data_IF_693443302434
#
_entry.id   IF_693443302434
#
_cell.length_a   1.000
_cell.length_b   1.000
_cell.length_c   1.000
_cell.angle_alpha   90.00
_cell.angle_beta   90.00
_cell.angle_gamma   90.00
#
_symmetry.space_group_name_H-M   'P 1'
#
loop_
_entity.id
_entity.type
_entity.pdbx_description
1 polymer ?
#
# COMPACT_ATOMS: atom_id res chain seq x y z
N UNK A 1 -16.96 4.18 -1.63
CA UNK A 1 -17.96 2.85 -1.04
C UNK A 1 -17.09 2.97 0.16
N UNK A 2 -15.56 2.39 0.36
CA UNK A 2 -14.81 1.79 1.34
C UNK A 2 -15.09 2.82 2.23
N UNK A 3 -14.49 3.96 1.89
CA UNK A 3 -14.10 5.40 2.85
C UNK A 3 -15.34 5.77 3.85
N UNK A 4 -16.49 5.79 2.94
CA UNK A 4 -18.17 5.85 3.21
C UNK A 4 -18.48 4.73 4.37
N UNK A 5 -17.93 3.45 4.11
CA UNK A 5 -18.27 2.32 5.41
C UNK A 5 -17.86 2.85 6.13
N UNK A 6 -16.45 2.35 6.41
CA UNK A 6 -15.72 3.08 7.59
C UNK A 6 -15.97 4.19 8.64
N UNK A 7 -16.26 5.21 7.69
CA UNK A 7 -16.58 6.50 8.37
C UNK A 7 -17.94 6.55 8.81
N UNK A 8 -18.97 5.40 8.51
CA UNK A 8 -20.51 5.31 9.08
C UNK A 8 -20.38 4.31 10.14
N UNK A 9 -19.40 3.69 10.25
CA UNK A 9 -18.42 2.89 11.28
C UNK A 9 -17.92 3.44 12.48
N UNK A 10 -17.86 4.83 12.49
CA UNK A 10 -16.47 5.53 13.12
C UNK A 10 -14.78 4.97 12.94
N UNK A 11 -14.92 4.61 11.98
CA UNK A 11 -13.52 3.91 11.91
C UNK A 11 -12.59 5.01 11.19
N UNK A 12 -11.23 5.02 11.75
CA UNK A 12 -10.16 6.39 11.05
C UNK A 12 -10.04 5.34 9.98
N UNK A 13 -10.01 6.24 8.88
CA UNK A 13 -9.69 6.07 7.00
C UNK A 13 -8.27 6.96 6.99
N UNK A 14 -7.77 7.83 7.53
CA UNK A 14 -6.54 8.82 7.63
C UNK A 14 -5.94 8.24 6.24
N UNK A 15 -4.80 7.06 6.30
CA UNK A 15 -4.77 6.17 4.88
C UNK A 15 -5.46 6.08 3.76
N UNK A 16 -6.50 5.70 3.87
CA UNK A 16 -7.21 5.72 2.64
C UNK A 16 -7.71 7.10 2.17
N UNK A 17 -8.38 8.00 2.82
CA UNK A 17 -8.91 9.04 2.22
C UNK A 17 -7.75 9.93 1.93
N UNK A 18 -6.28 10.02 2.53
CA UNK A 18 -5.06 10.69 1.73
C UNK A 18 -4.61 9.99 0.49
N UNK A 19 -4.46 9.02 0.51
CA UNK A 19 -4.57 8.33 -1.05
C UNK A 19 -5.75 8.64 -1.73
N UNK A 20 -7.01 8.85 -1.43
CA UNK A 20 -8.05 9.47 -2.37
C UNK A 20 -7.60 10.79 -2.76
N UNK A 21 -7.46 11.79 -2.11
CA UNK A 21 -6.77 12.72 -2.15
C UNK A 21 -5.48 13.22 -3.32
N UNK A 22 -4.63 12.42 -2.67
CA UNK A 22 -3.41 12.14 -3.96
C UNK A 22 -3.89 11.98 -5.16
N UNK A 23 -4.94 10.68 -5.66
CA UNK A 23 -5.39 10.30 -6.69
C UNK A 23 -6.76 11.96 -7.42
N UNK A 24 -7.49 12.23 -6.86
CA UNK A 24 -8.11 13.42 -6.91
C UNK A 24 -7.17 14.31 -7.69
N UNK A 25 -6.03 14.50 -6.72
CA UNK A 25 -5.24 15.72 -7.13
C UNK A 25 -4.25 15.36 -8.60
N UNK A 26 -3.74 14.03 -8.77
CA UNK A 26 -3.23 13.57 -10.31
C UNK A 26 -4.01 13.30 -10.94
N UNK A 27 -5.26 13.58 -10.82
CA UNK A 27 -6.58 13.50 -12.03
C UNK A 27 -6.77 15.28 -12.19
N UNK A 28 -6.28 15.86 -11.40
CA UNK A 28 -6.67 17.06 -11.79
C UNK A 28 -8.20 17.94 -11.18
N UNK A 29 -8.79 17.01 -9.86
CA UNK A 29 -10.18 17.28 -9.88
C UNK A 29 -9.88 18.24 -8.98
N UNK A 30 -10.60 19.58 -8.75
CA UNK A 30 -10.96 20.27 -7.80
C UNK A 30 -11.29 19.64 -6.45
N UNK A 31 -10.70 19.75 -4.92
CA UNK A 31 -10.76 18.97 -4.15
C UNK A 31 -11.33 19.93 -3.31
N UNK A 32 -12.00 21.20 -3.71
CA UNK A 32 -12.77 21.75 -2.50
C UNK A 32 -14.39 21.52 -3.31
N UNK A 33 -14.50 21.11 -4.40
CA UNK A 33 -15.33 19.84 -5.04
C UNK A 33 -16.50 19.14 -4.34
N UNK A 34 -15.09 18.09 -3.53
CA UNK A 34 -15.67 16.33 -3.46
C UNK A 34 -15.75 16.77 -1.90
N UNK A 35 -16.86 16.53 -1.33
CA UNK A 35 -17.41 16.16 -0.03
C UNK A 35 -17.84 14.89 -0.12
N UNK A 36 -18.14 14.72 1.59
CA UNK A 36 -18.37 13.15 2.14
C UNK A 36 -19.51 12.87 2.08
N UNK A 37 -19.88 11.55 1.44
CA UNK A 37 -21.76 11.56 1.42
C UNK A 37 -22.56 11.95 2.23
N UNK A 38 -21.98 11.07 3.53
CA UNK A 38 -22.74 11.37 5.40
C UNK A 38 -22.73 12.73 5.73
N UNK A 39 -21.78 13.70 4.82
CA UNK A 39 -21.60 15.17 5.63
C UNK A 39 -21.72 16.22 4.59
N UNK A 40 -22.36 16.65 3.53
CA UNK A 40 -22.18 17.31 2.44
C UNK A 40 -21.56 18.66 2.73
N UNK A 41 -21.25 19.04 4.01
CA UNK A 41 -20.85 20.21 4.24
C UNK A 41 -19.47 20.53 4.88
N UNK A 42 -18.84 19.21 4.80
CA UNK A 42 -17.21 18.86 5.38
C UNK A 42 -16.87 18.52 3.77
N UNK A 43 -16.16 18.87 3.74
CA UNK A 43 -14.81 18.27 2.33
C UNK A 43 -13.79 17.77 2.56
N UNK A 44 -13.41 16.52 1.92
CA UNK A 44 -12.24 15.82 2.21
C UNK A 44 -11.09 16.30 2.94
N UNK A 45 -10.50 17.47 2.58
CA UNK A 45 -9.44 18.11 3.71
C UNK A 45 -10.06 18.56 4.81
N UNK A 46 -11.30 18.88 5.24
CA UNK A 46 -11.38 19.49 6.31
C UNK A 46 -11.27 18.27 7.36
N UNK A 47 -12.00 16.91 6.89
CA UNK A 47 -11.84 15.74 7.20
C UNK A 47 -10.84 15.17 7.55
N UNK A 48 -9.85 15.09 6.27
CA UNK A 48 -8.57 14.73 7.02
C UNK A 48 -8.02 15.73 7.95
N UNK A 49 -8.24 16.72 7.62
CA UNK A 49 -7.46 17.28 9.48
C UNK A 49 -7.76 17.16 10.37
N UNK A 50 -9.22 17.10 10.49
CA UNK A 50 -9.79 16.72 11.53
C UNK A 50 -9.59 14.91 12.22
N UNK A 51 -8.96 13.86 11.09
CA UNK A 51 -8.12 12.81 11.58
C UNK A 51 -7.10 12.65 12.10
N UNK A 52 -6.60 13.56 11.26
CA UNK A 52 -5.14 14.08 11.72
C UNK A 52 -4.83 15.09 13.54
N UNK A 53 -5.73 15.16 13.76
CA UNK A 53 -5.86 15.75 15.24
C UNK A 53 -6.45 15.20 15.70
N UNK A 54 -7.54 13.85 15.45
CA UNK A 54 -7.28 12.54 16.29
C UNK A 54 -6.20 11.77 16.63
N UNK A 55 -5.17 11.58 15.75
CA UNK A 55 -4.38 10.90 15.46
C UNK A 55 -3.22 11.34 16.41
N UNK A 56 -2.74 12.74 16.95
CA UNK A 56 -2.49 13.41 17.52
C UNK A 56 -2.32 13.04 18.88
N UNK A 57 -4.05 13.22 19.24
CA UNK A 57 -4.54 13.04 20.24
C UNK A 57 -4.15 11.43 20.73
N UNK A 58 -4.43 10.73 20.07
CA UNK A 58 -4.10 8.71 19.80
C UNK A 58 -2.07 8.98 20.31
N UNK A 59 -1.36 9.72 19.44
CA UNK A 59 -0.31 9.71 19.75
C UNK A 59 0.20 10.29 20.83
N UNK A 60 -0.30 11.32 21.58
CA UNK A 60 -0.36 11.91 23.38
C UNK A 60 -0.23 11.03 24.42
N UNK A 61 -1.46 10.04 24.17
CA UNK A 61 -1.99 9.11 24.85
C UNK A 61 -1.56 7.79 25.07
N UNK A 62 -1.38 7.17 23.53
CA UNK A 62 -1.13 5.52 23.18
C UNK A 62 0.23 5.52 23.05
N UNK A 63 0.96 6.86 22.87
CA UNK A 63 2.34 6.78 22.25
C UNK A 63 2.33 6.49 21.40
N UNK A 64 1.24 6.16 20.08
CA UNK A 64 1.49 5.81 18.39
C UNK A 64 0.19 6.15 18.15
N UNK A 65 0.47 6.70 16.75
CA UNK A 65 -0.87 6.52 15.76
C UNK A 65 -2.05 5.15 16.17
N UNK A 66 -3.45 5.96 16.42
CA UNK A 66 -4.21 4.48 15.75
C UNK A 66 -4.29 3.70 14.91
N UNK A 67 -3.83 4.50 13.64
CA UNK A 67 -3.40 3.55 12.46
C UNK A 67 -1.90 3.34 11.81
N UNK A 68 -1.00 3.51 11.70
CA UNK A 68 0.03 3.74 11.88
C UNK A 68 1.39 4.92 11.39
N UNK A 69 2.14 5.25 11.57
CA UNK A 69 3.06 6.38 10.94
C UNK A 69 3.41 6.49 9.62
N UNK A 70 2.77 5.66 8.94
CA UNK A 70 2.89 5.18 7.57
C UNK A 70 1.57 6.28 6.91
N UNK A 71 0.40 6.07 7.41
CA UNK A 71 -0.78 6.55 7.40
C UNK A 71 -1.13 8.30 7.70
N UNK A 72 -0.27 8.47 9.29
CA UNK A 72 -0.02 9.37 9.66
C UNK A 72 0.72 10.21 8.42
N UNK A 73 1.94 9.90 8.25
CA UNK A 73 2.74 10.76 7.46
C UNK A 73 2.09 10.76 5.66
N UNK A 74 1.44 10.26 5.69
CA UNK A 74 0.35 10.30 4.15
C UNK A 74 -0.76 11.59 4.53
N UNK A 75 -1.29 11.50 5.24
CA UNK A 75 -2.17 12.39 5.67
C UNK A 75 -1.51 13.93 5.39
N UNK A 76 -0.76 14.12 6.01
CA UNK A 76 0.78 14.87 6.60
C UNK A 76 0.90 15.52 5.04
N UNK A 77 1.14 14.48 4.47
CA UNK A 77 1.54 14.83 2.56
C UNK A 77 0.35 15.40 2.20
N UNK A 78 -0.24 14.73 1.58
CA UNK A 78 -1.54 14.82 1.18
C UNK A 78 -2.31 16.04 1.64
N UNK A 79 -2.21 16.59 2.82
CA UNK A 79 -2.36 18.15 2.70
C UNK A 79 -1.12 19.01 2.63
N UNK A 80 -0.55 18.86 2.52
CA UNK A 80 0.66 19.67 2.14
C UNK A 80 1.02 19.94 0.72
N UNK A 81 1.02 18.81 -0.51
CA UNK A 81 0.58 19.07 -1.12
C UNK A 81 -0.69 19.13 -2.43
N UNK A 82 -1.63 19.30 -1.54
CA UNK A 82 -3.06 19.90 -1.61
C UNK A 82 -2.59 21.78 -1.53
N UNK A 83 -1.64 22.26 -0.52
CA UNK A 83 -1.82 23.45 -0.27
C UNK A 83 -2.42 23.72 0.81
N UNK A 84 -3.01 22.79 1.66
CA UNK A 84 -3.62 22.94 3.19
C UNK A 84 -2.24 23.17 4.35
N UNK A 85 -2.85 24.10 4.86
CA UNK A 85 -1.88 24.19 6.03
C UNK A 85 -2.48 23.32 7.26
N UNK A 86 -0.97 22.69 7.55
CA UNK A 86 -0.50 21.28 8.36
C UNK A 86 -0.69 21.53 10.00
N UNK A 87 -1.29 21.57 10.97
CA UNK A 87 -0.51 22.34 12.29
C UNK A 87 0.69 21.67 12.66
N UNK A 88 1.19 22.73 13.60
CA UNK A 88 2.16 22.45 13.61
C UNK A 88 2.62 21.26 14.64
N UNK A 89 1.40 21.05 15.78
CA UNK A 89 1.98 20.01 16.90
C UNK A 89 1.29 18.40 15.87
N UNK A 90 0.55 18.41 14.76
CA UNK A 90 0.62 17.58 13.97
C UNK A 90 2.13 17.02 13.17
N UNK A 91 2.67 18.13 12.61
CA UNK A 91 3.86 17.61 12.48
C UNK A 91 5.10 17.32 12.78
N UNK A 92 5.28 18.26 14.57
CA UNK A 92 6.11 17.75 15.04
C UNK A 92 6.11 16.01 15.86
N UNK A 93 4.71 16.07 16.06
CA UNK A 93 4.99 14.49 16.47
C UNK A 93 4.96 13.32 15.18
N UNK A 94 5.45 13.92 14.06
CA UNK A 94 6.12 13.14 13.25
C UNK A 94 7.67 12.88 13.26
N UNK A 95 8.21 14.81 13.68
CA UNK A 95 9.82 14.77 13.71
C UNK A 95 10.10 13.95 15.11
N UNK A 96 9.37 14.22 16.07
CA UNK A 96 9.66 13.36 17.39
C UNK A 96 9.95 12.10 16.81
N UNK A 97 9.06 11.28 16.40
CA UNK A 97 8.76 9.59 16.01
C UNK A 97 9.81 9.56 15.18
N UNK A 98 10.38 9.88 14.24
CA UNK A 98 11.90 9.96 13.80
C UNK A 98 13.36 9.86 14.37
N UNK A 99 13.06 11.57 15.55
CA UNK A 99 14.11 11.02 16.16
C UNK A 99 14.61 10.23 17.11
N UNK A 100 13.31 9.60 17.30
CA UNK A 100 12.80 8.87 18.99
C UNK A 100 12.76 7.22 17.89
N UNK A 101 13.03 7.30 16.85
CA UNK A 101 13.33 5.88 15.73
C UNK A 101 11.87 5.04 15.79
N UNK A 102 11.00 5.74 16.33
CA UNK A 102 9.09 4.90 16.31
C UNK A 102 8.70 4.39 15.01
N UNK A 103 9.40 5.08 14.15
CA UNK A 103 9.21 4.12 12.36
C UNK A 103 9.42 3.08 12.28
N UNK A 104 8.66 1.99 13.08
CA UNK A 104 9.58 0.62 13.39
C UNK A 104 8.22 -0.28 12.69
N UNK A 105 8.33 -1.51 12.44
CA UNK A 105 7.60 -2.28 12.23
C UNK A 105 8.13 -3.66 13.29
N UNK A 106 7.19 -4.18 14.44
CA UNK A 106 8.05 -4.85 15.30
C UNK A 106 9.57 -4.09 15.93
N UNK A 107 10.44 -5.24 16.19
CA UNK A 107 11.62 -4.38 16.20
C UNK A 107 12.50 -3.96 14.90
N UNK A 108 11.94 -3.84 13.61
CA UNK A 108 12.76 -3.56 12.56
C UNK A 108 12.26 -2.33 12.37
N UNK A 109 13.13 -1.19 11.44
CA UNK A 109 13.11 -0.08 10.93
C UNK A 109 12.07 -0.07 9.57
N UNK A 110 10.86 0.34 9.49
CA UNK A 110 9.95 0.14 8.58
C UNK A 110 10.50 1.57 7.48
N UNK A 111 10.90 1.22 6.36
CA UNK A 111 11.55 1.75 5.52
C UNK A 111 10.25 2.55 4.33
N UNK A 112 9.38 2.34 4.54
CA UNK A 112 8.25 2.57 4.08
C UNK A 112 7.50 4.01 4.54
N UNK A 113 7.54 3.43 5.88
CA UNK A 113 7.04 4.52 6.73
C UNK A 113 8.20 5.46 6.80
N UNK A 114 9.65 5.65 6.42
CA UNK A 114 10.80 6.44 6.46
C UNK A 114 10.02 7.18 5.59
N UNK A 115 10.03 6.70 3.91
CA UNK A 115 9.86 7.00 2.80
C UNK A 115 8.67 8.09 2.58
N UNK A 116 7.95 7.70 3.20
CA UNK A 116 6.43 8.56 3.16
C UNK A 116 6.98 10.00 4.42
N UNK A 117 6.99 9.39 5.24
CA UNK A 117 7.56 10.52 6.18
C UNK A 117 8.65 11.45 5.76
N UNK A 118 9.75 10.86 4.81
CA UNK A 118 10.80 12.01 4.45
C UNK A 118 10.01 12.70 3.24
N UNK A 119 9.51 12.25 2.08
CA UNK A 119 8.16 13.11 1.19
C UNK A 119 7.73 14.01 1.93
N UNK A 120 6.70 13.69 3.01
CA UNK A 120 5.60 14.51 3.83
C UNK A 120 6.88 15.92 4.46
N UNK A 121 7.59 15.52 5.35
CA UNK A 121 8.31 16.82 6.10
C UNK A 121 9.15 17.12 4.71
N UNK A 122 9.29 16.65 3.90
CA UNK A 122 10.13 17.91 2.99
C UNK A 122 9.31 18.28 2.18
N UNK A 123 8.24 18.06 1.86
CA UNK A 123 7.35 18.59 1.33
C UNK A 123 6.83 19.98 2.60
N UNK A 124 6.66 20.12 3.47
CA UNK A 124 6.35 21.10 4.60
C UNK A 124 7.98 22.00 4.42
N UNK A 125 9.09 21.60 4.31
CA UNK A 125 10.44 22.91 4.07
C UNK A 125 9.76 23.30 2.70
N UNK A 126 9.65 22.48 1.82
CA UNK A 126 9.57 23.23 0.08
C UNK A 126 8.57 24.58 0.06
N UNK A 127 7.17 24.14 0.81
CA UNK A 127 6.04 25.22 1.10
C UNK A 127 6.44 25.91 1.79
N UNK A 128 7.33 25.89 3.02
CA UNK A 128 7.44 26.84 3.75
C UNK A 128 6.49 27.19 5.00
N UNK A 129 5.79 25.57 4.95
CA UNK A 129 4.66 25.57 5.76
C UNK A 129 4.98 25.58 7.53
N UNK A 130 5.03 26.33 8.52
CA UNK A 130 5.51 26.50 9.47
C UNK A 130 5.37 25.60 10.58
N UNK A 131 6.53 24.72 10.65
CA UNK A 131 6.90 23.69 12.03
C UNK A 131 7.35 24.28 13.12
N UNK A 132 7.48 23.23 14.23
CA UNK A 132 7.39 24.41 15.34
C UNK A 132 9.03 24.55 15.76
N UNK A 133 9.78 24.03 15.05
CA UNK A 133 11.40 24.08 14.98
C UNK A 133 12.08 23.77 13.04
N UNK A 134 12.59 24.48 12.77
CA UNK A 134 13.13 23.84 11.59
C UNK A 134 14.85 23.44 11.80
N UNK A 135 15.43 23.47 12.72
CA UNK A 135 16.65 22.71 13.36
C UNK A 135 16.17 21.39 13.46
N UNK A 136 14.52 21.13 14.09
CA UNK A 136 14.26 19.66 14.28
C UNK A 136 13.92 18.94 13.14
N UNK A 137 12.89 19.61 12.30
CA UNK A 137 12.58 19.20 10.56
C UNK A 137 14.03 19.31 10.19
N UNK A 138 15.26 19.63 9.97
CA UNK A 138 16.11 19.45 8.93
C UNK A 138 17.15 18.22 9.52
N UNK A 139 17.47 18.19 10.59
CA UNK A 139 17.44 16.41 11.91
C UNK A 139 16.74 15.67 10.87
N UNK A 140 15.18 15.69 11.37
CA UNK A 140 14.89 14.37 10.43
C UNK A 140 14.79 13.81 9.71
N UNK A 141 14.67 15.02 8.70
CA UNK A 141 14.91 15.01 7.21
C UNK A 141 16.40 13.99 6.90
N UNK A 142 17.43 14.53 7.39
CA UNK A 142 18.87 14.26 7.62
C UNK A 142 18.50 12.30 8.06
N UNK A 143 18.34 12.43 8.94
CA UNK A 143 18.25 11.06 10.04
C UNK A 143 17.19 10.11 9.37
N UNK A 144 16.23 10.33 8.38
CA UNK A 144 15.51 9.89 7.33
C UNK A 144 16.36 8.99 5.84
N UNK A 145 16.74 10.71 5.66
CA UNK A 145 17.81 10.02 4.26
C UNK A 145 18.82 8.86 4.80
N UNK A 146 20.10 9.03 5.73
CA UNK A 146 20.86 8.00 6.02
C UNK A 146 19.81 7.00 6.50
N UNK A 147 18.79 6.37 7.03
CA UNK A 147 18.45 5.40 6.97
C UNK A 147 17.67 4.68 5.85
N UNK A 148 17.03 5.47 5.07
CA UNK A 148 17.12 4.88 3.56
C UNK A 148 17.96 4.52 2.80
N UNK A 149 19.41 5.12 2.91
CA UNK A 149 20.13 4.47 2.02
C UNK A 149 21.15 3.78 2.96
N UNK A 150 21.08 3.35 4.11
CA UNK A 150 21.77 2.22 4.46
C UNK A 150 20.58 1.22 5.16
N UNK A 151 19.68 1.33 4.31
CA UNK A 151 18.23 0.23 3.92
C UNK A 151 18.59 -0.54 2.88
N UNK A 152 19.77 -0.12 2.05
CA UNK A 152 20.14 -0.79 0.76
C UNK A 152 20.96 -1.46 0.85
N UNK A 153 20.62 -2.91 0.29
CA UNK A 153 20.94 -4.32 0.17
C UNK A 153 22.16 -4.64 -0.73
N UNK A 154 22.82 -5.85 -0.55
CA UNK A 154 23.70 -6.11 -2.17
C UNK A 154 23.17 -6.29 -3.09
N UNK A 155 21.80 -6.64 -3.14
CA UNK A 155 21.04 -6.62 -4.53
C UNK A 155 20.47 -4.98 -5.31
N UNK A 156 21.00 -4.48 -4.67
CA UNK A 156 20.48 -3.07 -4.55
C UNK A 156 19.06 -2.51 -4.25
N UNK A 157 18.62 -3.31 -3.78
CA UNK A 157 17.07 -2.86 -2.61
C UNK A 157 16.90 -2.20 -2.04
N UNK A 158 16.02 -1.20 -1.90
CA UNK A 158 16.44 -0.57 -0.76
C UNK A 158 14.72 -1.41 0.55
N UNK A 159 15.07 -2.02 1.78
CA UNK A 159 14.44 -2.31 2.80
C UNK A 159 14.52 -4.37 1.68
N UNK A 160 13.46 -3.95 0.68
CA UNK A 160 12.53 -4.99 0.08
C UNK A 160 12.40 -4.21 -1.11
N UNK A 161 12.07 -5.31 -2.11
CA UNK A 161 11.27 -5.19 -3.50
C UNK A 161 10.52 -4.46 -3.67
N UNK A 162 9.47 -4.41 -2.63
CA UNK A 162 8.34 -3.63 -2.60
C UNK A 162 8.89 -2.04 -2.27
N UNK A 163 9.29 -1.69 -1.11
CA UNK A 163 9.85 -0.57 -0.40
C UNK A 163 10.77 0.42 -1.36
N UNK A 164 11.56 -0.22 -2.14
CA UNK A 164 12.42 0.41 -2.97
C UNK A 164 12.01 1.57 -4.04
N UNK A 165 10.76 1.41 -4.51
CA UNK A 165 10.37 2.17 -5.16
C UNK A 165 9.55 3.84 -4.28
N UNK A 166 9.28 3.64 -3.05
CA UNK A 166 8.73 5.30 -2.20
C UNK A 166 10.60 5.27 -1.40
N UNK A 167 11.00 4.59 -1.15
CA UNK A 167 12.83 4.65 -0.74
C UNK A 167 13.06 6.06 -2.01
N UNK A 168 12.91 5.29 -3.28
CA UNK A 168 14.31 6.02 -4.66
C UNK A 168 13.10 7.27 -4.64
N UNK A 169 11.39 7.86 -4.21
CA UNK A 169 10.91 8.86 -4.96
C UNK A 169 10.95 9.79 -3.18
N UNK A 170 11.48 9.14 -2.04
CA UNK A 170 11.72 9.89 -1.05
C UNK A 170 13.44 10.38 -0.84
N UNK A 171 14.25 9.68 -1.42
CA UNK A 171 15.19 10.05 -1.68
C UNK A 171 15.66 11.60 -2.63
N UNK A 172 14.69 11.23 -4.01
CA UNK A 172 14.88 12.09 -5.28
C UNK A 172 14.41 13.58 -4.20
N UNK A 173 13.04 13.37 -3.75
CA UNK A 173 12.33 14.69 -2.73
C UNK A 173 13.17 15.40 -2.15
N UNK A 174 14.10 14.65 -1.67
CA UNK A 174 15.06 15.38 -0.48
C UNK A 174 16.36 15.18 -1.14
N UNK A 175 16.53 15.56 -2.47
CA UNK A 175 17.85 16.39 -3.27
C UNK A 175 18.62 15.49 -3.13
N UNK A 176 18.33 13.81 -3.48
CA UNK A 176 19.72 12.87 -3.60
C UNK A 176 19.52 12.43 -5.42
N UNK A 177 20.66 12.46 -6.18
CA UNK A 177 20.49 12.25 -7.01
C UNK A 177 20.13 10.69 -7.38
N UNK A 178 19.34 9.69 -7.94
CA UNK A 178 18.82 8.48 -8.08
C UNK A 178 19.66 8.40 -9.37
N UNK A 179 20.04 7.37 -9.61
CA UNK A 179 20.30 6.06 -10.65
C UNK A 179 18.95 5.48 -11.30
N UNK A 180 18.62 5.31 -12.64
CA UNK A 180 17.72 5.19 -12.83
C UNK A 180 17.45 3.61 -13.06
N UNK A 181 16.08 3.40 -12.27
CA UNK A 181 16.00 2.14 -11.80
C UNK A 181 15.73 1.32 -13.00
N UNK A 182 16.27 0.12 -13.17
CA UNK A 182 16.38 -0.82 -13.98
C UNK A 182 15.32 -1.90 -14.07
N UNK A 183 14.84 -2.16 -14.94
CA UNK A 183 13.27 -2.79 -14.99
C UNK A 183 13.17 -4.10 -15.22
N UNK A 184 14.14 -4.62 -14.25
CA UNK A 184 14.36 -6.44 -14.19
C UNK A 184 13.76 -6.89 -13.63
N UNK A 185 12.63 -6.48 -12.41
CA UNK A 185 11.59 -6.58 -11.58
C UNK A 185 10.05 -6.61 -12.53
N UNK A 186 9.27 -7.70 -12.46
CA UNK A 186 7.83 -7.70 -12.59
C UNK A 186 7.00 -7.73 -11.34
N UNK A 187 6.31 -6.53 -11.16
CA UNK A 187 5.34 -6.04 -10.65
C UNK A 187 3.91 -6.50 -11.37
N UNK A 188 3.21 -7.46 -10.57
CA UNK A 188 1.86 -7.59 -10.60
C UNK A 188 0.44 -7.34 -9.75
N UNK A 189 1.16 -6.61 -8.88
CA UNK A 189 0.29 -6.29 -7.73
C UNK A 189 0.28 -4.83 -8.04
N UNK A 190 -1.10 -4.24 -8.30
CA UNK A 190 -1.18 -2.95 -8.41
C UNK A 190 -0.43 -1.73 -7.75
N UNK A 191 -0.81 -2.00 -6.27
CA UNK A 191 -0.36 -1.08 -5.31
C UNK A 191 0.71 -1.30 -5.59
N UNK A 192 1.53 -2.21 -5.54
CA UNK A 192 3.02 -2.46 -5.72
C UNK A 192 3.88 -1.72 -7.24
N UNK A 193 2.90 -1.76 -7.94
CA UNK A 193 3.24 -0.92 -9.42
C UNK A 193 2.61 0.75 -9.23
N UNK A 194 1.27 0.91 -8.64
CA UNK A 194 1.33 2.49 -8.35
C UNK A 194 2.48 2.96 -7.58
N UNK A 195 3.28 2.82 -6.42
CA UNK A 195 4.27 3.15 -5.52
C UNK A 195 5.52 2.77 -6.39
N UNK A 196 5.76 2.00 -7.33
CA UNK A 196 7.19 1.88 -8.69
C UNK A 196 7.28 3.04 -9.35
N UNK A 197 6.01 2.85 -9.80
CA UNK A 197 5.60 3.59 -11.00
C UNK A 197 6.73 5.15 -11.35
N UNK A 198 6.04 5.75 -10.26
CA UNK A 198 6.67 7.45 -10.41
C UNK A 198 8.08 7.20 -10.00
N UNK A 199 8.66 6.37 -9.26
CA UNK A 199 10.31 6.49 -8.95
C UNK A 199 10.80 6.36 -10.41
N UNK A 200 10.41 5.03 -11.34
CA UNK A 200 10.63 4.54 -12.38
C UNK A 200 10.81 5.77 -13.74
N UNK A 201 9.51 6.44 -13.38
CA UNK A 201 9.10 7.84 -14.52
C UNK A 201 10.24 9.34 -13.68
N UNK A 202 10.97 8.82 -12.81
CA UNK A 202 11.86 10.01 -12.09
C UNK A 202 10.91 10.82 -11.15
N UNK A 203 9.82 10.77 -10.81
CA UNK A 203 8.77 11.66 -10.17
C UNK A 203 8.69 10.75 -8.52
N UNK A 204 7.81 11.74 -7.89
CA UNK A 204 7.42 11.69 -6.78
C UNK A 204 6.29 12.22 -6.17
N UNK A 205 5.45 11.81 -5.06
CA UNK A 205 4.28 12.18 -4.94
C UNK A 205 4.53 13.85 -4.71
N UNK A 206 5.40 14.57 -4.21
CA UNK A 206 5.33 15.66 -4.34
C UNK A 206 5.65 16.52 -5.25
N UNK A 207 5.21 15.75 -6.62
CA UNK A 207 5.29 16.53 -7.80
C UNK A 207 3.52 16.45 -7.80
N UNK A 208 2.95 15.93 -7.24
CA UNK A 208 1.52 16.48 -7.52
C UNK A 208 1.05 17.94 -7.24
N UNK A 209 1.74 18.68 -6.81
CA UNK A 209 2.00 19.63 -6.35
C UNK A 209 1.52 21.09 -7.51
N UNK A 210 2.39 20.53 -8.51
CA UNK A 210 2.68 21.70 -9.65
C UNK A 210 2.18 20.36 -10.75
N UNK A 211 1.07 19.34 -10.60
CA UNK A 211 0.65 18.47 -11.74
C UNK A 211 -0.48 18.87 -12.70
N UNK A 212 -0.18 18.96 -14.26
CA UNK A 212 -0.51 19.44 -15.10
C UNK A 212 -0.86 17.78 -15.86
N UNK A 213 -2.61 18.26 -15.97
CA UNK A 213 -3.27 16.71 -16.21
C UNK A 213 -2.69 16.95 -18.34
N UNK A 214 -2.14 16.29 -19.13
CA UNK A 214 -2.65 16.46 -20.37
C UNK A 214 -3.15 15.01 -20.73
N UNK A 215 -4.13 15.17 -21.35
CA UNK A 215 -4.57 13.82 -22.48
C UNK A 215 -3.65 12.62 -22.79
N UNK A 216 -3.05 11.49 -22.22
CA UNK A 216 -2.76 10.60 -22.86
C UNK A 216 -3.50 9.09 -22.88
N UNK A 217 -3.28 8.26 -23.58
CA UNK A 217 -4.02 7.68 -24.51
C UNK A 217 -3.15 6.34 -24.84
N UNK A 218 -3.39 5.36 -24.00
CA UNK A 218 -2.68 4.19 -23.89
C UNK A 218 -3.08 2.92 -24.10
N UNK A 219 -3.11 2.12 -25.13
CA UNK A 219 -4.04 0.57 -25.08
C UNK A 219 -3.28 -0.45 -24.62
N UNK A 220 -3.51 -1.39 -24.02
CA UNK A 220 -2.94 -2.48 -23.45
C UNK A 220 -3.26 -3.61 -24.54
N UNK A 221 -2.38 -4.68 -24.88
CA UNK A 221 -3.11 -5.80 -25.67
C UNK A 221 -2.63 -7.74 -24.59
N UNK A 222 -4.02 -8.18 -24.98
CA UNK A 222 -3.51 -9.99 -24.61
C UNK A 222 -4.11 -10.64 -25.89
N UNK A 223 -3.46 -12.03 -25.82
CA UNK A 223 -4.44 -13.21 -26.24
C UNK A 223 -3.31 -14.21 -25.92
N UNK A 224 -3.79 -15.60 -25.38
CA UNK A 224 -3.66 -17.01 -25.12
C UNK A 224 -4.61 -17.35 -24.09
N UNK A 225 -4.33 -19.19 -23.68
CA UNK A 225 -4.86 -19.97 -23.44
C UNK A 225 -3.65 -21.23 -22.66
N UNK A 226 -4.05 -21.62 -21.16
CA UNK A 226 -2.98 -22.31 -20.51
C UNK A 226 -4.16 -23.17 -19.41
N UNK A 227 -3.42 -24.48 -19.66
CA UNK A 227 -3.78 -25.50 -18.52
C UNK A 227 -3.33 -25.40 -17.20
N UNK A 228 -4.03 -24.99 -16.13
CA UNK A 228 -4.15 -25.51 -14.61
C UNK A 228 -4.13 -26.50 -13.61
N UNK A 229 -3.31 -27.23 -12.55
CA UNK A 229 -4.04 -27.91 -11.81
C UNK A 229 -3.75 -27.51 -10.89
N UNK A 230 -5.31 -27.56 -9.70
CA UNK A 230 -5.24 -27.03 -8.58
C UNK A 230 -5.50 -28.37 -7.94
N UNK A 231 -4.68 -28.33 -6.64
CA UNK A 231 -4.81 -29.40 -5.54
C UNK A 231 -5.35 -28.61 -4.31
N UNK A 232 -6.47 -28.88 -3.68
CA UNK A 232 -6.35 -28.55 -2.09
C UNK A 232 -6.43 -29.34 -1.22
N UNK A 233 -5.54 -29.11 -0.14
CA UNK A 233 -4.70 -30.02 0.61
C UNK A 233 -5.30 -29.81 2.46
N UNK A 234 -6.18 -30.29 2.44
CA UNK A 234 -7.30 -30.04 3.79
C UNK A 234 -7.23 -31.14 4.94
N UNK A 235 -7.45 -30.89 6.53
CA UNK A 235 -7.43 -32.03 6.88
C UNK A 235 -7.92 -33.13 7.30
N UNK A 236 -9.11 -33.39 5.81
CA UNK A 236 -9.44 -34.56 5.92
C UNK A 236 -8.55 -35.73 4.66
N UNK A 237 -7.79 -34.77 4.02
CA UNK A 237 -7.27 -35.47 2.75
C UNK A 237 -7.14 -34.34 1.71
N UNK A 238 -6.43 -34.54 0.26
CA UNK A 238 -5.87 -34.08 -0.98
C UNK A 238 -6.78 -34.14 -1.72
N UNK A 239 -7.25 -33.07 -2.76
CA UNK A 239 -8.26 -33.13 -3.81
C UNK A 239 -7.37 -32.59 -4.49
N UNK A 240 -8.12 -32.69 -6.31
CA UNK A 240 -6.83 -32.33 -7.23
C UNK A 240 -7.92 -32.20 -8.15
N UNK A 241 -8.31 -30.92 -8.65
CA UNK A 241 -9.30 -30.77 -10.45
C UNK A 241 -7.86 -29.80 -11.52
N UNK A 242 -7.91 -30.35 -12.74
CA UNK A 242 -7.65 -29.95 -14.00
C UNK A 242 -8.63 -28.36 -14.44
N UNK A 243 -8.58 -27.68 -14.85
CA UNK A 243 -8.78 -26.50 -15.55
C UNK A 243 -8.02 -25.56 -16.70
N UNK A 244 -8.51 -25.35 -17.51
CA UNK A 244 -8.15 -23.93 -18.46
C UNK A 244 -8.23 -23.18 -17.86
N UNK A 245 -7.50 -21.94 -18.19
CA UNK A 245 -7.34 -20.70 -18.28
C UNK A 245 -7.06 -19.91 -19.31
N UNK A 246 -6.98 -18.88 -19.41
CA UNK A 246 -6.56 -17.88 -20.31
C UNK A 246 -5.11 -17.58 -19.87
N UNK A 247 -4.38 -17.20 -20.73
CA UNK A 247 -2.80 -17.03 -20.20
C UNK A 247 -2.99 -15.37 -19.83
N UNK A 248 -2.19 -15.62 -18.58
CA UNK A 248 -1.94 -14.45 -17.89
C UNK A 248 -3.58 -14.13 -16.57
N UNK A 249 -4.35 -15.12 -16.77
CA UNK A 249 -5.18 -15.09 -15.73
C UNK A 249 -4.69 -15.06 -14.56
N UNK A 250 -5.32 -14.15 -13.55
CA UNK A 250 -4.90 -14.63 -11.78
C UNK A 250 -5.02 -16.01 -11.75
N UNK A 251 -4.71 -16.22 -10.15
CA UNK A 251 -5.11 -17.22 -9.32
C UNK A 251 -6.64 -17.15 -9.05
N UNK A 252 -7.14 -15.82 -8.52
CA UNK A 252 -8.34 -15.51 -8.11
C UNK A 252 -9.09 -15.96 -9.56
N UNK A 253 -9.02 -15.71 -10.58
CA UNK A 253 -9.88 -15.68 -12.00
C UNK A 253 -10.30 -17.07 -12.24
N UNK A 254 -8.82 -17.82 -11.86
CA UNK A 254 -8.83 -19.40 -11.95
C UNK A 254 -9.42 -20.28 -10.90
N UNK A 255 -9.62 -19.24 -9.57
CA UNK A 255 -10.32 -19.99 -8.05
C UNK A 255 -11.88 -19.82 -8.73
N UNK A 256 -12.27 -18.53 -9.40
CA UNK A 256 -13.89 -18.44 -9.45
C UNK A 256 -14.26 -19.29 -10.52
N UNK A 257 -13.32 -19.73 -11.77
CA UNK A 257 -13.80 -20.31 -12.91
C UNK A 257 -13.93 -21.78 -12.13
N UNK A 258 -12.86 -22.44 -11.08
CA UNK A 258 -13.12 -23.68 -10.43
C UNK A 258 -14.16 -23.90 -9.55
N UNK A 259 -15.12 -22.73 -8.90
CA UNK A 259 -16.01 -22.50 -8.41
C UNK A 259 -17.53 -22.78 -9.30
N UNK A 260 -16.96 -22.19 -10.68
CA UNK A 260 -18.48 -21.82 -11.53
C UNK A 260 -18.78 -23.30 -11.93
N UNK A 261 -17.39 -24.45 -12.57
CA UNK A 261 -17.62 -25.17 -13.23
C UNK A 261 -17.07 -26.94 -12.48
N UNK A 262 -16.75 -26.88 -11.10
CA UNK A 262 -16.25 -28.19 -10.58
C UNK A 262 -17.81 -27.82 -9.01
N UNK A 263 -18.34 -29.08 -9.00
CA UNK A 263 -19.26 -29.11 -8.14
C UNK A 263 -18.47 -29.59 -7.10
N UNK A 264 -18.70 -29.05 -5.44
CA UNK A 264 -17.68 -28.81 -4.94
C UNK A 264 -16.88 -28.36 -4.23
N UNK A 265 -16.47 -27.56 -5.50
CA UNK A 265 -15.36 -26.13 -4.64
C UNK A 265 -16.07 -25.05 -4.64
N UNK A 266 -15.49 -24.46 -3.15
CA UNK A 266 -16.18 -23.01 -2.91
C UNK A 266 -15.07 -22.67 -2.59
N UNK A 267 -14.82 -21.39 -2.50
CA UNK A 267 -14.11 -20.16 -1.53
C UNK A 267 -14.36 -18.82 -1.25
N UNK A 268 -13.84 -18.38 -0.31
CA UNK A 268 -14.32 -16.72 -0.08
C UNK A 268 -12.76 -15.99 0.44
N UNK A 269 -13.18 -14.93 0.11
CA UNK A 269 -11.97 -13.63 0.29
C UNK A 269 -13.05 -12.83 1.04
N UNK A 270 -11.33 -11.82 1.80
CA UNK A 270 -12.03 -10.89 2.65
C UNK A 270 -11.25 -9.63 1.63
N UNK A 271 -11.47 -8.67 2.10
CA UNK A 271 -10.98 -7.70 0.73
C UNK A 271 -9.97 -6.83 2.17
N UNK A 272 -8.67 -6.97 1.06
CA UNK A 272 -7.77 -6.17 1.82
C UNK A 272 -6.94 -5.23 0.80
N UNK A 273 -6.45 -4.18 1.37
CA UNK A 273 -5.44 -2.72 0.61
C UNK A 273 -4.65 -3.59 -0.74
N UNK A 274 -4.41 -4.83 -0.42
CA UNK A 274 -3.58 -5.66 -1.16
C UNK A 274 -4.34 -6.74 -2.59
N UNK A 275 -5.61 -6.52 -2.05
CA UNK A 275 -6.33 -7.43 -2.52
C UNK A 275 -6.87 -8.28 -2.02
N UNK A 276 -7.59 -9.62 -2.61
CA UNK A 276 -8.47 -10.33 -1.99
C UNK A 276 -7.81 -11.01 -1.02
N UNK A 277 -7.90 -11.60 -0.07
CA UNK A 277 -6.94 -12.33 0.86
C UNK A 277 -8.14 -13.37 1.07
N UNK A 278 -7.51 -14.60 0.92
CA UNK A 278 -7.90 -16.06 0.61
C UNK A 278 -8.55 -16.39 2.54
N UNK A 279 -9.61 -16.31 2.82
CA UNK A 279 -10.17 -16.35 4.05
C UNK A 279 -10.91 -18.38 4.17
N UNK A 280 -11.73 -18.78 3.61
CA UNK A 280 -12.48 -20.18 3.59
C UNK A 280 -12.14 -20.87 2.14
N UNK A 281 -11.75 -22.17 2.15
CA UNK A 281 -12.01 -22.74 0.63
C UNK A 281 -12.67 -24.26 1.36
N UNK A 282 -13.81 -24.53 0.97
CA UNK A 282 -14.39 -25.64 0.63
C UNK A 282 -15.19 -25.80 2.00
N UNK A 283 -15.40 -24.47 2.55
CA UNK A 283 -16.34 -24.42 3.78
C UNK A 283 -15.36 -24.73 4.98
N UNK A 284 -14.37 -24.83 4.79
CA UNK A 284 -12.79 -24.55 6.40
C UNK A 284 -12.31 -23.14 6.42
N UNK A 285 -12.65 -22.77 7.11
CA UNK A 285 -12.00 -20.89 6.82
C UNK A 285 -10.83 -21.58 7.81
N UNK A 286 -9.78 -20.33 7.58
CA UNK A 286 -8.12 -20.46 8.35
C UNK A 286 -8.34 -19.80 9.24
N UNK A 287 -8.44 -18.40 9.50
CA UNK A 287 -8.65 -17.75 10.40
C UNK A 287 -9.82 -17.94 11.29
N UNK A 288 -9.75 -18.97 12.48
CA UNK A 288 -10.24 -18.53 14.11
C UNK A 288 -9.62 -17.45 14.64
N UNK A 289 -10.43 -16.78 14.92
CA UNK A 289 -9.58 -15.43 16.38
C UNK A 289 -8.79 -16.18 17.45
N UNK A 290 -8.45 -17.27 17.51
CA UNK A 290 -7.57 -17.87 18.44
C UNK A 290 -6.36 -19.06 17.66
N UNK A 291 -6.70 -19.59 16.47
CA UNK A 291 -6.05 -20.55 15.80
C UNK A 291 -5.53 -19.90 14.60
N UNK A 292 -3.97 -20.09 14.69
CA UNK A 292 -3.22 -19.38 14.26
C UNK A 292 -2.80 -20.05 12.78
N UNK A 293 -3.58 -20.32 11.89
CA UNK A 293 -4.16 -20.99 10.80
C UNK A 293 -4.13 -19.73 9.61
N UNK A 294 -3.77 -20.12 8.20
CA UNK A 294 -3.64 -19.60 7.20
C UNK A 294 -3.82 -20.62 6.14
N UNK A 295 -4.34 -19.70 4.78
CA UNK A 295 -4.61 -20.46 3.40
C UNK A 295 -2.81 -20.34 2.58
N UNK A 296 -1.97 -21.56 2.95
CA UNK A 296 -0.60 -21.26 2.21
C UNK A 296 -0.73 -21.65 0.23
N UNK A 297 -0.23 -20.88 -0.02
CA UNK A 297 -0.48 -21.48 -1.21
C UNK A 297 1.05 -21.15 -2.19
N UNK A 298 1.40 -22.58 -3.14
CA UNK A 298 2.08 -22.70 -3.20
C UNK A 298 1.99 -23.24 -4.88
N UNK A 299 3.18 -22.82 -5.59
CA UNK A 299 3.32 -23.57 -7.33
C UNK A 299 4.41 -24.53 -7.02
N UNK A 300 4.17 -25.45 -7.72
CA UNK A 300 5.00 -26.29 -8.09
C UNK A 300 6.03 -26.36 -6.72
N UNK A 301 5.67 -26.60 -5.39
CA UNK A 301 6.27 -26.81 -4.22
C UNK A 301 6.71 -25.87 -3.44
N UNK A 302 6.87 -24.24 -4.54
CA UNK A 302 7.55 -23.16 -4.24
C UNK A 302 6.21 -21.94 -3.20
N UNK A 303 6.34 -21.49 -2.09
CA UNK A 303 5.21 -20.41 -1.85
C UNK A 303 5.25 -19.52 -2.45
N UNK A 304 4.04 -19.14 -2.55
CA UNK A 304 3.57 -17.60 -3.57
C UNK A 304 4.62 -16.12 -3.18
N UNK A 305 4.97 -16.00 -3.54
CA UNK A 305 5.19 -14.09 -3.30
C UNK A 305 4.08 -13.15 -3.69
N UNK A 306 3.61 -13.92 -3.91
CA UNK A 306 1.92 -13.26 -4.74
C UNK A 306 0.50 -13.60 -4.33
N UNK A 307 -0.21 -12.42 -3.75
CA UNK A 307 -1.24 -12.67 -3.78
C UNK A 307 -2.26 -13.68 -4.81
N UNK A 308 -3.58 -14.21 -4.26
CA UNK A 308 -4.48 -14.82 -5.41
C UNK A 308 -4.75 -13.87 -6.66
N UNK A 309 -4.83 -12.60 -6.60
CA UNK A 309 -5.20 -11.33 -7.54
C UNK A 309 -3.90 -11.47 -8.31
N UNK A 310 -3.29 -11.43 -7.53
CA UNK A 310 -1.73 -10.68 -8.47
C UNK A 310 -0.96 -12.04 -9.19
N UNK A 311 -0.88 -13.50 -9.15
CA UNK A 311 -0.48 -14.30 -9.35
C UNK A 311 -0.60 -14.85 -10.63
N UNK A 312 -0.16 -14.38 -11.99
CA UNK A 312 -0.60 -14.82 -13.10
C UNK A 312 -0.04 -16.26 -13.07
N UNK A 313 -1.14 -16.72 -14.06
CA UNK A 313 -1.01 -18.43 -14.40
C UNK A 313 -0.26 -17.97 -16.32
N UNK A 314 1.11 -18.08 -16.10
CA UNK A 314 1.31 -17.88 -17.70
C UNK A 314 1.67 -19.33 -18.37
N UNK A 315 2.17 -20.39 -17.41
CA UNK A 315 2.64 -21.84 -18.12
C UNK A 315 1.79 -22.58 -17.54
N UNK A 316 1.33 -23.84 -17.86
CA UNK A 316 0.81 -25.00 -17.26
C UNK A 316 1.96 -25.32 -16.01
N UNK A 317 0.99 -25.47 -14.68
CA UNK A 317 1.68 -25.39 -12.90
C UNK A 317 0.49 -25.69 -12.42
N UNK A 318 1.16 -26.92 -11.25
CA UNK A 318 0.30 -27.02 -10.21
C UNK A 318 0.09 -26.56 -9.18
N UNK A 319 -0.59 -25.58 -8.77
CA UNK A 319 -1.13 -24.91 -7.70
C UNK A 319 -1.94 -25.79 -6.32
N UNK A 320 -0.85 -25.56 -5.26
CA UNK A 320 -1.50 -26.04 -4.05
C UNK A 320 -1.61 -25.54 -2.90
N UNK A 321 -3.07 -25.35 -2.52
CA UNK A 321 -3.61 -24.69 -1.43
C UNK A 321 -3.76 -25.15 -0.02
N UNK A 322 -2.88 -24.95 0.99
CA UNK A 322 -3.09 -25.66 1.64
C UNK A 322 -3.25 -25.09 3.23
N UNK A 323 -4.44 -25.93 4.15
CA UNK A 323 -4.44 -24.96 5.50
C UNK A 323 -3.40 -25.39 6.38
N UNK A 324 -2.42 -24.50 7.14
CA UNK A 324 -1.31 -24.17 7.73
C UNK A 324 -1.31 -23.33 8.79
N UNK A 325 -0.58 -24.19 9.69
CA UNK A 325 -0.26 -23.12 10.72
C UNK A 325 1.02 -22.26 10.81
N UNK A 326 0.87 -21.50 11.80
CA UNK A 326 2.59 -20.57 11.60
C UNK A 326 3.40 -21.30 12.47
#
# INVERSE_FOLDING_TARGET
DDIEKSLRNNELVVGRLALYILALKSSCHDLESVHLTHNEMESLLIHLKKEMEEEKQNIAFGHRPKTSYYQYSLGILALCVSGVRVSTHVSQKLIHAVEHRQLKHGESSCVDSHAVAGMALQCLKDEGIAVKDNAELDRALATIKQRLLDSKRADGHMGNEFSTGLAVQALMAMGSQMEECGSKQTYHNPMAISQVLPALHQRTYLHLKSQECRSENEVLPSHGQVSLQVEVVKSSGASSVFLHVPRGSSLFEALNLLQDKQTGFTFNTEDSLWGPFLSVVNEERALQKNDRRYWHISSVGNSLTQGIKDYKIDLSQKITVKNTGY
#
